data_IF_946899343465
#
_entry.id   IF_946899343465
#
_cell.length_a   1.000
_cell.length_b   1.000
_cell.length_c   1.000
_cell.angle_alpha   90.00
_cell.angle_beta   90.00
_cell.angle_gamma   90.00
#
_symmetry.space_group_name_H-M   'P 1'
#
loop_
_entity.id
_entity.type
_entity.pdbx_description
1 polymer ?
#
# COMPACT_ATOMS: atom_id res chain seq x y z
N UNK A 1 -18.62 -36.68 21.21
CA UNK A 1 -17.39 -35.81 20.54
C UNK A 1 -17.87 -36.49 18.90
N UNK A 2 -17.78 -35.83 18.00
CA UNK A 2 -17.38 -33.98 17.61
C UNK A 2 -17.60 -34.36 16.62
N UNK A 3 -18.91 -33.45 15.40
CA UNK A 3 -19.21 -33.95 14.41
C UNK A 3 -19.04 -32.29 13.71
N UNK A 4 -17.58 -31.53 14.51
CA UNK A 4 -17.76 -30.25 14.29
C UNK A 4 -16.28 -29.66 13.36
N UNK A 5 -15.59 -30.37 12.44
CA UNK A 5 -14.80 -29.73 11.72
C UNK A 5 -14.25 -30.46 10.40
N UNK A 6 -15.84 -30.48 10.14
CA UNK A 6 -15.60 -30.56 8.12
C UNK A 6 -15.77 -29.61 7.52
N UNK A 7 -14.42 -29.22 7.50
CA UNK A 7 -13.93 -27.95 6.85
C UNK A 7 -14.63 -28.39 5.02
N UNK A 8 -15.54 -27.87 5.00
CA UNK A 8 -16.32 -27.89 3.62
C UNK A 8 -15.33 -27.82 2.75
N UNK A 9 -14.52 -28.34 1.88
CA UNK A 9 -13.87 -28.21 0.67
C UNK A 9 -14.76 -27.63 -0.30
N UNK A 10 -14.79 -25.91 -0.79
CA UNK A 10 -15.59 -25.21 -1.45
C UNK A 10 -14.60 -25.20 -2.87
N UNK A 11 -15.02 -26.04 -3.85
CA UNK A 11 -13.81 -25.83 -4.90
C UNK A 11 -12.89 -24.46 -5.29
N UNK A 12 -12.25 -24.34 -5.70
CA UNK A 12 -11.91 -22.96 -5.68
C UNK A 12 -11.68 -22.59 -7.43
N UNK A 13 -13.60 -22.38 -7.71
CA UNK A 13 -13.48 -21.86 -8.73
C UNK A 13 -12.86 -20.77 -9.44
N UNK A 14 -11.80 -21.50 -10.07
CA UNK A 14 -11.03 -20.56 -11.00
C UNK A 14 -11.47 -19.51 -11.98
N UNK A 15 -12.43 -19.15 -12.19
CA UNK A 15 -13.15 -18.13 -13.13
C UNK A 15 -14.06 -17.28 -12.18
N UNK A 16 -14.38 -17.88 -10.85
CA UNK A 16 -14.82 -16.91 -9.66
C UNK A 16 -13.62 -16.07 -9.39
N UNK A 17 -13.03 -16.95 -9.22
CA UNK A 17 -11.03 -16.06 -8.62
C UNK A 17 -11.22 -15.34 -9.26
N UNK A 18 -10.99 -15.31 -10.28
CA UNK A 18 -10.55 -14.49 -11.94
C UNK A 18 -11.14 -13.30 -12.32
N UNK A 19 -12.45 -13.59 -11.96
CA UNK A 19 -13.18 -12.31 -12.32
C UNK A 19 -13.49 -11.20 -10.45
N UNK A 20 -13.38 -11.83 -9.61
CA UNK A 20 -12.89 -11.38 -8.57
C UNK A 20 -11.60 -10.45 -8.17
N UNK A 21 -10.61 -10.81 -8.76
CA UNK A 21 -9.18 -10.48 -8.97
C UNK A 21 -9.40 -9.62 -10.09
N UNK A 22 -10.12 -9.95 -11.34
CA UNK A 22 -10.46 -8.43 -12.11
C UNK A 22 -11.11 -7.26 -11.63
N UNK A 23 -12.12 -7.40 -10.34
CA UNK A 23 -13.01 -6.17 -9.86
C UNK A 23 -11.93 -5.85 -8.74
N UNK A 24 -10.80 -6.04 -8.42
CA UNK A 24 -10.24 -5.66 -7.17
C UNK A 24 -9.16 -4.45 -8.29
N UNK A 25 -9.00 -3.47 -6.67
CA UNK A 25 -8.22 -2.32 -7.35
C UNK A 25 -6.74 -2.40 -7.26
N UNK A 26 -6.30 -2.68 -8.29
CA UNK A 26 -4.91 -3.43 -8.72
C UNK A 26 -3.97 -2.13 -8.10
N UNK A 27 -4.13 -0.65 -8.40
CA UNK A 27 -3.55 0.41 -7.82
C UNK A 27 -3.61 0.22 -6.35
N UNK A 28 -4.14 0.17 -5.65
CA UNK A 28 -4.06 0.18 -3.60
C UNK A 28 -3.15 -1.59 -4.07
N UNK A 29 -3.25 -2.70 -4.84
CA UNK A 29 -3.15 -3.83 -4.61
C UNK A 29 -1.29 -3.39 -4.96
N UNK A 30 -0.59 -2.96 -6.08
CA UNK A 30 0.82 -2.35 -6.10
C UNK A 30 1.23 -1.66 -4.94
N UNK A 31 0.47 -0.47 -4.69
CA UNK A 31 0.82 0.16 -3.40
C UNK A 31 1.32 -0.65 -1.81
N UNK A 32 -0.01 -1.27 -1.63
CA UNK A 32 0.47 -2.37 -0.69
C UNK A 32 1.86 -3.48 -0.68
N UNK A 33 1.87 -4.57 -2.06
CA UNK A 33 2.97 -4.91 -2.49
C UNK A 33 3.96 -3.79 -2.05
N UNK A 34 4.10 -2.96 -2.85
CA UNK A 34 5.01 -1.74 -1.97
C UNK A 34 5.43 -1.29 -0.81
N UNK A 35 4.58 -0.94 -0.22
CA UNK A 35 5.03 -1.07 1.00
C UNK A 35 5.47 -2.16 2.29
N UNK A 36 4.95 -3.16 1.88
CA UNK A 36 5.09 -4.71 2.34
C UNK A 36 6.67 -4.98 1.98
N UNK A 37 7.28 -4.81 0.40
CA UNK A 37 8.16 -4.45 0.18
C UNK A 37 9.05 -4.16 1.25
N UNK A 38 9.01 -2.86 1.15
CA UNK A 38 10.08 -1.57 1.81
C UNK A 38 9.77 -1.74 3.30
N UNK A 39 8.84 -2.46 3.70
CA UNK A 39 8.92 -2.51 5.47
C UNK A 39 10.04 -3.61 5.66
N UNK A 40 9.79 -4.99 4.62
CA UNK A 40 10.40 -6.18 4.85
C UNK A 40 12.27 -5.48 4.30
N UNK A 41 12.56 -4.96 3.32
CA UNK A 41 13.57 -3.95 2.82
C UNK A 41 14.39 -3.18 3.79
N UNK A 42 13.55 -2.18 4.83
CA UNK A 42 13.97 -1.69 6.05
C UNK A 42 14.09 -2.85 7.09
N UNK A 43 13.64 -3.77 7.59
CA UNK A 43 13.89 -4.16 8.60
C UNK A 43 14.59 -5.31 8.26
N UNK A 44 14.90 -5.60 7.31
CA UNK A 44 16.25 -6.50 7.05
C UNK A 44 17.53 -5.65 6.97
N UNK A 45 17.59 -4.24 6.81
CA UNK A 45 18.87 -3.58 6.35
C UNK A 45 18.98 -2.94 7.52
N UNK A 46 20.47 -3.68 7.90
CA UNK A 46 20.89 -3.68 9.38
C UNK A 46 21.13 -2.09 9.33
N UNK A 47 21.58 -1.21 10.21
CA UNK A 47 21.50 0.11 10.33
C UNK A 47 22.95 0.76 10.34
N UNK A 48 23.57 -0.21 10.30
CA UNK A 48 25.07 -0.36 10.11
C UNK A 48 25.50 -0.37 8.56
N UNK A 49 25.06 -0.78 7.46
CA UNK A 49 25.15 -1.41 6.19
C UNK A 49 24.63 -2.77 6.51
N UNK A 50 24.76 -3.71 5.37
CA UNK A 50 24.48 -4.79 5.02
C UNK A 50 25.79 -5.62 4.40
N UNK A 51 26.46 -6.43 4.66
CA UNK A 51 27.76 -7.26 4.05
C UNK A 51 26.91 -7.98 2.30
N UNK A 52 25.29 -7.24 2.05
CA UNK A 52 24.95 -8.14 0.85
C UNK A 52 24.21 -9.29 0.68
N UNK A 53 23.77 -10.39 1.52
CA UNK A 53 24.26 -11.49 1.65
C UNK A 53 22.35 -12.34 1.13
N UNK A 54 21.71 -11.23 1.88
CA UNK A 54 19.94 -11.71 2.03
C UNK A 54 19.20 -11.06 1.17
N UNK A 55 19.56 -10.03 0.83
CA UNK A 55 18.93 -8.76 -0.39
C UNK A 55 20.37 -8.53 -0.85
N UNK A 56 20.49 -7.57 -1.86
CA UNK A 56 21.40 -6.17 -2.31
C UNK A 56 21.00 -5.50 -1.09
N UNK A 57 21.20 -5.60 0.21
CA UNK A 57 21.23 -4.01 0.85
C UNK A 57 21.98 -3.49 0.95
N UNK A 58 22.28 -1.70 0.98
CA UNK A 58 22.88 -0.85 0.41
C UNK A 58 23.97 -1.14 1.63
N UNK A 59 24.99 -0.77 1.06
CA UNK A 59 26.26 -1.11 1.65
C UNK A 59 26.46 0.37 2.74
N UNK A 60 26.10 1.45 2.28
CA UNK A 60 25.65 2.60 2.85
C UNK A 60 24.36 2.34 3.75
N UNK A 61 23.64 1.31 4.28
CA UNK A 61 23.26 1.65 5.22
C UNK A 61 21.82 2.70 4.94
N UNK A 62 21.54 3.26 5.86
CA UNK A 62 20.16 4.12 5.75
C UNK A 62 20.35 5.08 4.62
N UNK A 63 21.67 5.47 4.36
CA UNK A 63 22.24 6.83 3.13
C UNK A 63 21.63 6.26 1.57
N UNK A 64 22.02 4.62 1.67
CA UNK A 64 21.40 3.68 0.22
C UNK A 64 19.59 3.36 0.60
N UNK A 65 19.25 3.68 1.90
CA UNK A 65 17.90 3.17 1.64
C UNK A 65 17.25 4.45 1.21
N UNK A 66 17.91 5.95 1.38
CA UNK A 66 17.34 6.92 0.72
C UNK A 66 17.32 7.54 -0.74
N UNK A 67 18.73 6.49 -1.25
CA UNK A 67 19.11 6.78 -2.57
C UNK A 67 18.12 6.18 -3.54
N UNK A 68 17.24 4.80 -2.63
CA UNK A 68 16.68 3.91 -3.24
C UNK A 68 15.16 4.29 -3.43
N UNK A 69 14.82 5.32 -2.45
CA UNK A 69 12.99 5.48 -2.22
C UNK A 69 12.56 6.28 -3.94
N UNK A 70 13.37 7.12 -4.31
CA UNK A 70 12.94 7.74 -5.72
C UNK A 70 12.38 6.84 -6.45
N UNK A 71 13.67 5.54 -6.55
CA UNK A 71 12.98 3.95 -7.72
C UNK A 71 11.93 3.70 -7.41
N UNK A 72 11.86 3.84 -5.95
CA UNK A 72 9.94 2.98 -5.91
C UNK A 72 9.23 4.41 -5.72
N UNK A 73 9.20 5.51 -6.09
CA UNK A 73 8.43 6.22 -6.16
C UNK A 73 8.35 6.54 -8.01
N UNK A 74 8.92 5.69 -8.59
CA UNK A 74 8.91 5.74 -10.23
C UNK A 74 7.82 4.33 -10.57
N UNK A 75 8.29 3.20 -9.71
CA UNK A 75 7.68 2.21 -9.89
C UNK A 75 6.39 2.06 -9.34
N UNK A 76 6.38 2.61 -7.99
CA UNK A 76 5.33 2.84 -7.85
C UNK A 76 4.40 3.57 -8.56
N UNK A 77 4.79 4.95 -9.09
CA UNK A 77 3.61 6.35 -9.71
C UNK A 77 3.60 5.31 -11.08
N UNK A 78 4.46 4.45 -11.78
CA UNK A 78 4.25 3.89 -13.26
C UNK A 78 3.12 2.73 -12.99
N UNK A 79 3.44 1.68 -12.24
CA UNK A 79 2.52 0.50 -12.20
C UNK A 79 1.66 1.31 -11.25
N UNK A 80 0.94 1.81 -10.30
CA UNK A 80 0.17 2.43 -10.11
C UNK A 80 -0.88 3.08 -10.78
N UNK A 81 -0.28 3.90 -12.06
CA UNK A 81 -0.77 4.47 -12.94
C UNK A 81 -1.29 3.70 -14.17
N UNK A 82 -0.53 2.62 -14.49
CA UNK A 82 -0.73 1.83 -15.03
C UNK A 82 -2.29 0.38 -14.79
N UNK A 83 -2.39 0.35 -13.18
CA UNK A 83 -2.99 -0.42 -12.31
C UNK A 83 -4.52 0.61 -12.59
N UNK A 84 -4.45 1.94 -12.30
CA UNK A 84 -5.55 2.48 -12.38
C UNK A 84 -6.22 2.84 -13.63
N UNK A 85 -5.57 2.24 -14.37
CA UNK A 85 -6.15 2.45 -16.10
C UNK A 85 -6.98 1.00 -16.75
N UNK A 86 -5.74 -0.13 -16.06
CA UNK A 86 -5.99 -1.23 -16.30
C UNK A 86 -7.48 -1.98 -15.53
N UNK A 87 -7.84 -1.90 -14.31
CA UNK A 87 -8.53 -1.51 -13.67
C UNK A 87 -9.89 -1.43 -14.46
N UNK A 88 -11.35 -2.36 -14.60
CA UNK A 88 -12.37 -2.43 -14.85
C UNK A 88 -13.36 -1.66 -14.28
N UNK A 89 -12.42 -2.10 -12.92
CA UNK A 89 -13.72 -1.51 -11.60
C UNK A 89 -13.79 0.15 -11.76
N UNK A 90 -14.73 1.31 -11.36
CA UNK A 90 -15.33 2.39 -11.64
C UNK A 90 -14.55 2.87 -10.50
N UNK A 91 -13.43 3.67 -10.96
CA UNK A 91 -12.51 4.71 -9.83
C UNK A 91 -12.94 5.13 -8.84
N UNK A 92 -12.28 4.21 -7.82
CA UNK A 92 -13.42 4.64 -6.45
C UNK A 92 -13.08 5.97 -6.02
N UNK A 93 -11.85 6.44 -5.83
CA UNK A 93 -11.19 7.62 -5.23
C UNK A 93 -11.54 8.99 -6.71
N UNK A 94 -12.24 8.79 -8.08
CA UNK A 94 -12.15 9.19 -9.34
C UNK A 94 -10.88 9.84 -9.93
N UNK A 95 -10.52 10.87 -10.30
CA UNK A 95 -9.32 11.14 -10.43
C UNK A 95 -8.26 11.48 -9.48
N UNK A 96 -8.46 11.26 -8.17
CA UNK A 96 -7.43 11.11 -7.60
C UNK A 96 -6.20 10.13 -7.27
N UNK A 97 -6.78 8.48 -7.97
CA UNK A 97 -5.80 7.66 -8.28
C UNK A 97 -4.78 7.83 -9.03
N UNK A 98 -4.72 8.35 -10.41
CA UNK A 98 -4.20 8.77 -11.02
C UNK A 98 -3.46 9.93 -11.01
N UNK A 99 -3.76 10.99 -10.07
CA UNK A 99 -3.04 11.94 -9.91
C UNK A 99 -1.90 11.43 -8.88
N UNK A 100 -2.20 10.94 -7.98
CA UNK A 100 -1.75 10.26 -6.55
C UNK A 100 -0.83 9.61 -7.38
N UNK A 101 -0.76 8.86 -8.62
CA UNK A 101 -0.04 8.50 -9.09
C UNK A 101 1.43 9.16 -9.52
N UNK A 102 0.97 9.96 -10.76
CA UNK A 102 1.50 11.46 -11.31
C UNK A 102 2.20 12.01 -10.21
N UNK A 103 2.11 11.95 -8.75
CA UNK A 103 2.59 13.18 -8.26
C UNK A 103 3.48 12.04 -7.59
N UNK A 104 3.42 10.76 -7.22
CA UNK A 104 4.78 9.89 -7.09
C UNK A 104 5.66 9.64 -8.02
N UNK A 105 5.30 9.46 -9.34
CA UNK A 105 6.05 9.25 -10.67
C UNK A 105 7.13 10.25 -10.63
N UNK A 106 6.57 12.03 -10.57
CA UNK A 106 7.32 12.96 -10.15
C UNK A 106 7.75 13.42 -9.43
N UNK A 107 7.57 13.21 -8.09
CA UNK A 107 8.45 13.08 -7.02
C UNK A 107 9.41 12.00 -6.82
N UNK A 108 9.48 10.75 -7.32
CA UNK A 108 10.46 9.86 -7.91
C UNK A 108 11.81 10.37 -9.06
N UNK A 109 11.01 10.87 -9.83
CA UNK A 109 12.24 11.56 -10.73
C UNK A 109 12.71 12.62 -10.61
N UNK A 110 12.16 13.56 -9.55
CA UNK A 110 12.74 14.27 -9.24
C UNK A 110 13.54 14.04 -8.53
N UNK A 111 13.11 12.80 -7.23
CA UNK A 111 14.18 12.45 -6.60
C UNK A 111 15.73 11.54 -6.54
N UNK A 112 15.61 11.44 -7.97
CA UNK A 112 16.82 10.73 -8.72
C UNK A 112 17.70 11.67 -9.15
N UNK A 113 16.95 13.38 -9.47
CA UNK A 113 18.18 14.09 -10.03
C UNK A 113 18.41 15.09 -8.30
N UNK A 114 17.95 14.73 -7.63
CA UNK A 114 17.81 15.86 -6.42
C UNK A 114 18.81 14.76 -5.08
N UNK A 115 19.03 13.54 -6.09
CA UNK A 115 19.85 12.61 -4.50
C UNK A 115 20.40 13.48 -3.37
N UNK A 116 21.51 14.27 -3.58
CA UNK A 116 22.22 15.02 -2.33
C UNK A 116 20.90 15.87 -1.60
N UNK A 117 19.76 16.05 -2.35
CA UNK A 117 19.25 16.76 -1.29
C UNK A 117 17.59 16.76 -1.00
N UNK A 118 17.84 14.83 -0.94
CA UNK A 118 16.30 14.52 0.36
C UNK A 118 16.88 14.44 1.25
N UNK A 119 17.35 15.22 2.13
CA UNK A 119 17.74 15.17 3.38
C UNK A 119 17.67 14.19 4.08
N UNK A 120 17.96 14.15 5.23
CA UNK A 120 17.98 13.04 6.19
C UNK A 120 16.97 11.79 6.45
N UNK A 121 17.56 10.88 6.30
CA UNK A 121 16.71 9.51 6.79
C UNK A 121 15.08 10.10 7.31
N UNK A 122 15.34 10.12 8.75
CA UNK A 122 13.83 11.03 9.37
C UNK A 122 13.51 11.47 8.25
N UNK A 123 13.59 12.83 7.90
CA UNK A 123 12.85 13.68 7.71
C UNK A 123 12.20 12.87 5.92
N UNK A 124 12.80 12.03 5.43
CA UNK A 124 12.57 11.71 4.22
C UNK A 124 11.43 10.90 4.22
N UNK A 125 11.54 9.87 5.39
CA UNK A 125 10.79 8.71 6.00
C UNK A 125 9.38 9.32 6.37
N UNK A 126 9.93 10.20 7.41
CA UNK A 126 8.34 10.93 7.78
C UNK A 126 7.71 11.67 6.90
N UNK A 127 8.35 12.51 5.63
CA UNK A 127 7.05 12.74 4.74
C UNK A 127 6.63 11.57 4.15
N UNK A 128 7.44 10.57 3.31
CA UNK A 128 6.65 9.30 2.95
C UNK A 128 5.78 9.09 4.11
N UNK A 129 5.99 8.45 5.19
CA UNK A 129 4.88 7.84 6.11
C UNK A 129 3.70 8.78 6.42
N UNK A 130 3.40 10.14 6.76
CA UNK A 130 2.48 11.16 5.93
C UNK A 130 1.72 11.41 4.94
N UNK A 131 2.45 10.77 3.71
CA UNK A 131 1.72 11.08 2.99
C UNK A 131 1.18 9.61 2.66
N UNK A 132 1.78 8.71 2.84
CA UNK A 132 1.01 7.30 3.12
C UNK A 132 0.01 7.52 4.32
N UNK A 133 -0.39 7.96 5.01
CA UNK A 133 -1.10 8.03 6.08
C UNK A 133 -2.49 9.10 5.85
N UNK A 134 -1.92 10.13 5.21
CA UNK A 134 -2.94 10.76 4.16
C UNK A 134 -3.74 10.00 3.21
N UNK A 135 -3.26 9.14 2.17
CA UNK A 135 -3.28 8.46 0.88
C UNK A 135 -4.72 7.05 1.91
N UNK A 136 -3.99 6.63 2.84
CA UNK A 136 -5.19 5.51 3.74
C UNK A 136 -5.69 6.50 4.27
N UNK A 137 -5.95 7.34 5.01
CA UNK A 137 -7.08 8.30 5.40
C UNK A 137 -8.04 8.70 4.21
N UNK A 138 -7.58 9.21 3.20
CA UNK A 138 -8.60 9.00 1.94
C UNK A 138 -9.38 7.92 1.64
N UNK A 139 -9.22 6.63 1.90
CA UNK A 139 -9.09 5.15 1.34
C UNK A 139 -10.62 4.95 2.39
N UNK A 140 -10.10 5.50 3.78
CA UNK A 140 -11.54 5.38 5.00
C UNK A 140 -12.28 6.27 4.64
N UNK A 141 -11.98 7.92 4.15
CA UNK A 141 -13.14 8.84 3.48
C UNK A 141 -13.89 8.01 2.79
N UNK A 142 -13.23 7.30 1.33
CA UNK A 142 -14.24 6.75 1.03
C UNK A 142 -15.15 5.47 0.92
N UNK A 143 -14.62 4.90 1.80
CA UNK A 143 -15.45 4.17 2.50
C UNK A 143 -16.79 4.47 3.41
N UNK A 144 -16.20 5.65 4.37
CA UNK A 144 -17.09 6.30 4.50
C UNK A 144 -18.70 6.98 3.83
N UNK A 145 -18.00 7.61 2.65
CA UNK A 145 -18.97 8.01 1.79
C UNK A 145 -20.29 6.86 0.96
N UNK A 146 -19.35 5.46 0.86
CA UNK A 146 -20.02 4.43 0.54
C UNK A 146 -20.90 3.07 1.48
N UNK A 147 -20.92 3.93 2.44
CA UNK A 147 -21.92 3.60 4.30
C UNK A 147 -21.01 1.78 3.67
N UNK A 148 -19.58 1.92 3.94
CA UNK A 148 -18.90 0.50 4.53
C UNK A 148 -18.77 0.53 4.99
N UNK A 149 -18.71 -1.11 5.82
CA UNK A 149 -18.46 -1.51 7.08
C UNK A 149 -17.31 -1.06 7.91
N UNK A 150 -16.86 -0.84 9.02
CA UNK A 150 -15.54 -0.52 9.36
C UNK A 150 -14.44 0.98 8.97
N UNK A 151 -15.20 1.78 8.17
CA UNK A 151 -14.60 2.97 8.09
C UNK A 151 -13.63 3.40 8.64
N UNK A 152 -14.32 3.43 10.37
CA UNK A 152 -13.57 3.91 11.46
C UNK A 152 -12.30 3.34 12.25
N UNK A 153 -12.26 2.29 11.83
CA UNK A 153 -11.15 1.26 11.56
C UNK A 153 -9.50 1.47 11.07
N UNK A 154 -9.78 1.86 9.51
CA UNK A 154 -9.32 2.83 8.40
C UNK A 154 -8.47 4.33 8.96
N UNK A 155 -9.57 4.82 9.52
CA UNK A 155 -9.48 6.23 10.21
C UNK A 155 -8.07 5.57 11.20
N UNK A 156 -8.61 4.74 12.30
CA UNK A 156 -7.37 4.48 12.93
C UNK A 156 -6.09 4.33 12.43
N UNK A 157 -6.27 3.28 11.12
CA UNK A 157 -4.98 2.45 10.66
C UNK A 157 -4.04 4.24 9.79
N UNK A 158 -4.56 5.16 9.34
CA UNK A 158 -4.54 5.94 9.17
C UNK A 158 -3.70 6.64 10.45
N UNK A 159 -4.32 6.77 11.39
CA UNK A 159 -4.02 7.97 12.35
C UNK A 159 -2.92 7.04 13.15
N UNK A 160 -2.43 6.10 13.43
CA UNK A 160 -1.44 4.90 13.52
C UNK A 160 -0.12 5.52 12.55
N UNK A 161 -0.49 4.90 11.40
CA UNK A 161 0.92 5.52 10.53
C UNK A 161 0.99 6.56 10.80
N UNK A 162 0.39 7.62 10.71
CA UNK A 162 0.57 9.51 10.82
C UNK A 162 2.07 9.58 12.29
N UNK A 163 0.97 8.65 13.61
CA UNK A 163 1.90 8.69 14.67
C UNK A 163 3.05 8.18 14.93
N UNK A 164 3.35 7.18 14.17
CA UNK A 164 4.51 6.59 14.00
C UNK A 164 5.71 7.07 13.69
N UNK A 165 5.01 8.10 11.87
CA UNK A 165 6.12 8.05 11.35
C UNK A 165 6.37 9.83 11.71
N UNK A 166 5.70 10.59 12.68
CA UNK A 166 6.04 11.92 13.04
C UNK A 166 6.72 11.25 14.34
N UNK A 167 6.23 10.51 15.36
CA UNK A 167 7.48 9.66 16.10
C UNK A 167 8.41 9.84 16.00
N UNK A 168 8.78 9.08 14.71
CA UNK A 168 9.77 9.18 14.32
C UNK A 168 10.62 10.72 13.66
N UNK A 169 10.38 11.06 13.17
CA UNK A 169 10.29 12.69 12.16
C UNK A 169 10.87 13.62 13.67
N UNK A 170 10.78 13.28 14.93
CA UNK A 170 11.07 14.33 16.20
C UNK A 170 12.28 13.94 16.65
N UNK A 171 12.86 12.86 15.91
CA UNK A 171 14.24 12.62 16.73
C UNK A 171 14.17 11.83 18.07
N UNK A 172 13.44 11.14 18.22
CA UNK A 172 12.75 10.44 19.49
C UNK A 172 13.80 9.23 19.75
N UNK A 173 14.99 9.02 18.34
CA UNK A 173 15.60 7.49 18.76
C UNK A 173 16.45 7.47 18.33
N UNK A 174 17.69 6.50 18.15
CA UNK A 174 18.44 6.72 17.39
C UNK A 174 18.51 6.09 16.39
N UNK A 175 19.26 6.46 15.35
CA UNK A 175 19.36 6.25 13.46
C UNK A 175 18.76 4.45 13.46
N UNK A 176 19.51 3.56 14.23
CA UNK A 176 18.94 2.15 14.78
C UNK A 176 17.76 1.83 14.74
N UNK A 177 17.06 2.69 15.65
CA UNK A 177 15.52 2.50 16.40
C UNK A 177 14.78 3.10 15.24
N UNK A 178 14.78 4.17 14.25
CA UNK A 178 14.07 4.89 13.40
C UNK A 178 13.90 3.97 12.16
N UNK A 179 15.06 3.14 11.78
CA UNK A 179 14.13 2.34 10.49
C UNK A 179 13.58 1.30 11.25
N UNK A 180 13.02 1.11 12.34
CA UNK A 180 12.53 -0.09 12.83
C UNK A 180 11.09 0.88 12.89
N UNK A 181 10.94 2.23 13.37
CA UNK A 181 9.65 3.01 13.26
C UNK A 181 9.14 3.07 11.91
N UNK A 182 9.61 3.42 11.13
CA UNK A 182 9.39 3.55 9.59
C UNK A 182 8.98 2.79 8.95
N UNK A 183 10.20 0.96 9.34
CA UNK A 183 9.50 -0.59 8.57
C UNK A 183 7.68 -0.64 9.42
N UNK A 184 8.04 -0.17 10.73
CA UNK A 184 6.48 -0.10 11.17
C UNK A 184 5.34 0.77 10.64
N UNK A 185 5.69 1.58 10.48
CA UNK A 185 4.62 2.64 9.65
C UNK A 185 4.13 2.23 7.97
N UNK A 186 5.25 1.42 7.78
CA UNK A 186 5.12 1.15 5.81
C UNK A 186 4.39 -0.22 6.11
N UNK A 187 4.61 -0.74 7.17
CA UNK A 187 4.13 -2.29 7.45
C UNK A 187 2.55 -2.25 7.41
N UNK A 188 2.22 -1.48 8.16
CA UNK A 188 0.69 -0.96 9.02
C UNK A 188 -0.26 -0.12 7.78
N UNK A 189 0.29 0.81 6.94
CA UNK A 189 -0.19 1.48 6.07
C UNK A 189 -0.70 0.41 4.96
N UNK A 190 0.39 -0.86 4.50
CA UNK A 190 0.50 -1.87 3.80
C UNK A 190 -0.98 -2.40 3.62
N UNK A 191 -1.31 -2.39 5.31
CA UNK A 191 -2.54 -3.42 5.41
C UNK A 191 -4.29 -2.44 5.19
N UNK A 192 -3.74 -1.35 5.48
CA UNK A 192 -5.13 0.15 5.00
C UNK A 192 -5.14 -0.33 3.59
N UNK A 193 -4.42 -0.13 2.89
CA UNK A 193 -4.08 -0.40 0.94
C UNK A 193 -4.67 -2.03 0.94
N UNK A 194 -4.44 -2.81 1.63
CA UNK A 194 -5.28 -4.31 1.52
C UNK A 194 -6.89 -4.27 1.59
N UNK A 195 -6.71 -3.21 2.66
CA UNK A 195 -8.52 -3.60 3.31
C UNK A 195 -8.76 -2.58 2.27
N UNK A 196 -8.54 -1.19 1.37
CA UNK A 196 -8.69 -0.57 0.55
C UNK A 196 -9.40 -0.91 -0.76
N UNK A 197 -8.28 -2.10 -0.94
CA UNK A 197 -8.44 -3.34 -2.26
C UNK A 197 -9.29 -3.88 -2.57
N UNK A 198 -9.56 -4.55 -1.48
CA UNK A 198 -10.96 -5.59 -0.99
C UNK A 198 -12.19 -5.25 -0.80
N UNK A 199 -12.56 -4.44 -0.05
CA UNK A 199 -13.70 -3.74 0.28
C UNK A 199 -14.11 -2.54 -0.87
N UNK A 200 -13.16 -1.72 -1.68
CA UNK A 200 -13.62 -0.95 -2.67
C UNK A 200 -13.38 -1.40 -3.42
N UNK A 201 -12.87 -2.81 -4.00
CA UNK A 201 -13.03 -3.50 -5.54
C UNK A 201 -14.49 -4.09 -5.73
N UNK A 202 -15.36 -4.20 -4.31
CA UNK A 202 -16.94 -4.87 -4.63
C UNK A 202 -17.80 -4.07 -5.00
N UNK A 203 -18.07 -3.26 -6.15
CA UNK A 203 -19.51 -2.92 -6.10
C UNK A 203 -20.32 -3.71 -6.15
N UNK A 204 -21.24 -4.00 -5.24
CA UNK A 204 -22.33 -5.70 -4.80
C UNK A 204 -23.58 -5.11 -6.23
N UNK A 205 -23.64 -3.95 -7.26
CA UNK A 205 -23.67 -4.28 -8.33
C UNK A 205 -23.77 -5.13 -9.43
N UNK A 206 -22.14 -5.25 -8.95
CA UNK A 206 -22.09 -6.67 -10.00
C UNK A 206 -22.54 -8.05 -9.84
N UNK A 207 -22.69 -7.91 -8.48
CA UNK A 207 -23.57 -9.43 -8.01
C UNK A 207 -24.97 -9.55 -8.92
N UNK A 208 -25.86 -8.59 -8.56
CA UNK A 208 -27.06 -8.55 -8.94
C UNK A 208 -26.98 -8.93 -11.00
N UNK A 209 -25.89 -8.56 -11.34
CA UNK A 209 -26.09 -8.34 -12.59
C UNK A 209 -25.23 -9.72 -13.21
N UNK A 210 -24.35 -10.56 -12.53
CA UNK A 210 -24.15 -11.96 -12.54
C UNK A 210 -25.04 -12.41 -12.06
N UNK A 211 -25.93 -12.64 -11.43
CA UNK A 211 -27.14 -13.65 -11.08
C UNK A 211 -28.11 -13.54 -12.22
N UNK A 212 -28.49 -12.06 -12.53
CA UNK A 212 -29.61 -12.16 -13.37
C UNK A 212 -29.10 -12.81 -14.79
N UNK A 213 -27.48 -12.61 -14.74
CA UNK A 213 -27.24 -13.50 -16.36
C UNK A 213 -26.95 -14.78 -16.45
N UNK A 214 -26.91 -15.66 -15.19
CA UNK A 214 -26.94 -17.04 -14.93
C UNK A 214 -27.90 -17.39 -15.22
N UNK A 215 -29.01 -16.66 -14.38
CA UNK A 215 -30.46 -16.75 -14.14
C UNK A 215 -31.01 -17.12 -15.86
N UNK A 216 -30.78 -15.79 -16.88
CA UNK A 216 -31.42 -15.85 -18.08
C UNK A 216 -30.35 -16.82 -19.05
N UNK A 217 -29.90 -17.89 -18.34
CA UNK A 217 -29.06 -18.86 -19.11
C UNK A 217 -29.73 -19.93 -19.16
N UNK A 218 -30.51 -20.26 -17.89
CA UNK A 218 -31.32 -21.68 -18.26
C UNK A 218 -32.89 -21.35 -18.32
#
# INVERSE_FOLDING_TARGET
MTDEYMLEYRPVDGKALLAKLARVKWSFVIMAVLCFFWAVYMYVTAPQGGAGGLLPTPVEGPAGLVGLLPWCGIVGGLLGFVGTVVSRSPWALGWVEPLVSIVMLLAGLWGIYSIPELGTFGQTYTLAGVFLALYVAVIALELYRRDASYWYVEMLVAAAVLAISLAGGVNMASDAALVGFYSLAFFVAAWGFVYGALKLGGSDKGAEACETVVAAAE
#
